data_IF_644520406723
#
_entry.id   IF_644520406723
#
_cell.length_a   1.000
_cell.length_b   1.000
_cell.length_c   1.000
_cell.angle_alpha   90.00
_cell.angle_beta   90.00
_cell.angle_gamma   90.00
#
_symmetry.space_group_name_H-M   'P 1'
#
loop_
_entity.id
_entity.type
_entity.pdbx_description
1 polymer ?
#
# COMPACT_ATOMS: atom_id res chain seq x y z
N UNK A 1 -16.47 14.57 9.97
CA UNK A 1 -15.33 13.82 10.13
C UNK A 1 -14.98 12.12 9.79
N UNK A 2 -14.02 12.55 8.92
CA UNK A 2 -13.18 11.34 8.12
C UNK A 2 -12.51 10.63 8.84
N UNK A 3 -12.59 9.38 8.85
CA UNK A 3 -12.09 7.52 8.86
C UNK A 3 -11.13 7.47 7.98
N UNK A 4 -9.61 7.57 8.46
CA UNK A 4 -8.51 6.80 7.87
C UNK A 4 -8.54 5.15 8.21
N UNK A 5 -8.95 4.56 7.22
CA UNK A 5 -8.67 2.84 7.60
C UNK A 5 -7.11 2.27 6.72
N UNK A 6 -6.19 2.04 8.12
CA UNK A 6 -5.12 1.53 7.72
C UNK A 6 -4.45 -0.04 8.74
N UNK A 7 -3.14 -0.10 7.94
CA UNK A 7 -2.71 -1.61 8.65
C UNK A 7 -2.14 -0.79 10.21
N UNK A 8 -1.91 -1.76 11.13
CA UNK A 8 -1.61 -1.48 12.03
C UNK A 8 -0.36 -1.36 12.58
N UNK A 9 0.38 0.10 11.80
CA UNK A 9 1.91 0.57 11.36
C UNK A 9 1.67 1.46 11.91
N UNK A 10 2.46 2.12 12.83
CA UNK A 10 3.49 3.50 13.00
C UNK A 10 2.55 4.65 12.13
N UNK A 11 2.41 5.67 12.38
CA UNK A 11 2.25 6.83 11.56
C UNK A 11 3.15 7.48 10.54
N UNK A 12 3.91 7.35 11.02
CA UNK A 12 5.32 7.81 10.39
C UNK A 12 5.71 6.43 9.34
N UNK A 13 5.05 5.45 9.28
CA UNK A 13 5.38 4.83 8.49
C UNK A 13 4.73 4.49 7.47
N UNK A 14 3.16 5.20 7.33
CA UNK A 14 1.93 5.60 6.60
C UNK A 14 2.49 6.26 5.59
N UNK A 15 1.84 6.17 4.13
CA UNK A 15 2.95 6.89 3.48
C UNK A 15 1.26 8.30 3.18
N UNK A 16 0.52 8.32 3.56
CA UNK A 16 -0.56 9.42 3.88
C UNK A 16 0.15 10.36 4.72
N UNK A 17 0.52 10.01 5.95
CA UNK A 17 0.47 10.67 7.16
C UNK A 17 2.12 11.12 7.13
N UNK A 18 3.12 10.14 6.25
CA UNK A 18 4.62 11.03 5.88
C UNK A 18 4.88 11.84 4.50
N UNK A 19 3.55 11.80 4.02
CA UNK A 19 3.83 12.58 3.03
C UNK A 19 2.77 13.36 2.62
N UNK A 20 1.58 13.65 2.99
CA UNK A 20 0.52 14.68 2.94
C UNK A 20 0.42 15.22 4.37
N UNK A 21 0.30 14.44 5.62
CA UNK A 21 -0.04 15.02 6.80
C UNK A 21 1.17 15.00 7.78
N UNK A 22 2.50 15.46 7.41
CA UNK A 22 3.25 15.65 8.48
C UNK A 22 3.56 17.10 9.19
N UNK A 23 3.04 18.01 8.15
CA UNK A 23 3.03 19.26 8.93
C UNK A 23 1.55 20.08 9.23
N UNK A 24 0.47 19.14 8.72
CA UNK A 24 -1.24 19.06 8.89
C UNK A 24 -1.04 18.72 10.05
N UNK A 25 -2.33 19.71 10.71
CA UNK A 25 -3.36 18.93 12.05
C UNK A 25 -4.07 17.90 11.19
N UNK A 26 -4.23 16.70 12.22
CA UNK A 26 -5.69 15.55 11.50
C UNK A 26 -6.33 15.77 12.38
N UNK A 27 -7.45 15.84 12.26
CA UNK A 27 -8.59 15.96 13.20
C UNK A 27 -9.75 14.65 13.13
N UNK A 28 -8.98 13.65 11.95
CA UNK A 28 -9.74 12.32 11.59
C UNK A 28 -9.66 11.59 12.87
N UNK A 29 -10.47 9.87 12.47
CA UNK A 29 -10.17 9.34 13.12
C UNK A 29 -9.64 8.19 12.44
N UNK A 30 -8.67 7.54 13.14
CA UNK A 30 -7.39 7.02 12.37
C UNK A 30 -7.70 5.19 12.85
N UNK A 31 -8.50 4.26 12.39
CA UNK A 31 -9.17 2.82 12.32
C UNK A 31 -7.76 2.00 11.65
N UNK A 32 -7.10 1.32 13.02
CA UNK A 32 -6.17 0.01 12.29
C UNK A 32 -7.34 -1.05 12.21
N UNK A 33 -6.92 -1.87 10.96
CA UNK A 33 -7.28 -3.08 10.54
C UNK A 33 -5.74 -3.92 9.67
N UNK A 34 -6.21 -5.48 10.36
CA UNK A 34 -4.98 -6.27 9.95
C UNK A 34 -4.95 -6.65 8.72
N UNK A 35 -6.26 -6.71 7.95
CA UNK A 35 -6.56 -7.49 7.25
C UNK A 35 -6.94 -6.71 5.65
N UNK A 36 -6.19 -6.49 4.72
CA UNK A 36 -6.05 -5.94 3.50
C UNK A 36 -7.60 -6.17 3.01
N UNK A 37 -8.31 -7.17 2.82
CA UNK A 37 -9.54 -7.70 1.99
C UNK A 37 -10.68 -7.21 3.36
N UNK A 38 -10.61 -7.19 4.54
CA UNK A 38 -11.43 -6.17 5.58
C UNK A 38 -10.96 -4.35 5.45
N UNK A 39 -10.00 -4.11 5.04
CA UNK A 39 -9.79 -2.42 4.99
C UNK A 39 -10.85 -1.92 3.52
N UNK A 40 -10.61 -3.00 2.23
CA UNK A 40 -11.55 -2.78 1.31
C UNK A 40 -12.79 -3.40 1.55
N UNK A 41 -13.47 -3.87 2.23
CA UNK A 41 -14.98 -3.88 2.57
C UNK A 41 -15.75 -2.98 3.47
N UNK A 42 -14.17 -2.12 4.08
CA UNK A 42 -14.96 -1.39 5.26
C UNK A 42 -14.66 0.27 4.28
N UNK A 43 -14.18 0.49 3.46
CA UNK A 43 -14.34 1.45 2.10
C UNK A 43 -15.14 1.24 1.44
N UNK A 44 -15.60 0.39 0.84
CA UNK A 44 -16.43 -0.09 -0.16
C UNK A 44 -18.07 0.24 0.80
N UNK A 45 -18.13 -0.15 2.03
CA UNK A 45 -19.39 0.43 2.91
C UNK A 45 -19.22 2.19 3.36
N UNK A 46 -18.36 2.83 3.04
CA UNK A 46 -18.53 4.19 3.60
C UNK A 46 -18.07 4.53 4.51
N UNK A 47 -17.86 3.21 5.39
CA UNK A 47 -17.01 3.63 6.46
C UNK A 47 -15.39 4.51 6.82
N UNK A 48 -15.29 4.89 5.78
CA UNK A 48 -13.88 5.72 5.45
C UNK A 48 -13.28 5.27 4.02
N UNK A 49 -11.82 6.07 4.66
CA UNK A 49 -10.65 6.08 3.24
C UNK A 49 -9.36 5.69 3.91
N UNK A 50 -8.79 4.99 2.26
CA UNK A 50 -7.57 4.37 2.76
C UNK A 50 -6.47 4.21 1.51
N UNK A 51 -5.02 4.42 2.04
CA UNK A 51 -4.38 4.25 1.05
C UNK A 51 -4.01 2.86 0.69
N UNK A 52 -4.35 2.14 -0.33
CA UNK A 52 -3.78 1.05 -0.55
C UNK A 52 -2.49 1.42 -1.50
N UNK A 53 -2.10 0.35 -1.85
CA UNK A 53 -1.36 0.04 -3.39
C UNK A 53 -1.97 -0.67 -4.34
N UNK A 54 -1.57 -0.02 -5.61
CA UNK A 54 -2.57 -0.13 -6.95
C UNK A 54 -2.91 -1.41 -6.97
N UNK A 55 -1.80 -2.27 -6.99
CA UNK A 55 -2.16 -4.22 -7.61
C UNK A 55 -3.32 -4.39 -6.08
N UNK A 56 -3.51 -3.81 -4.72
CA UNK A 56 -4.41 -4.48 -4.16
C UNK A 56 -5.86 -3.74 -4.94
N UNK A 57 -5.98 -2.73 -5.03
CA UNK A 57 -7.13 -1.90 -5.37
C UNK A 57 -7.59 -2.45 -6.80
N UNK A 58 -6.73 -2.62 -7.74
CA UNK A 58 -7.07 -2.73 -9.03
C UNK A 58 -8.11 -3.62 -9.45
N UNK A 59 -8.21 -5.04 -8.86
CA UNK A 59 -9.54 -6.02 -9.03
C UNK A 59 -10.79 -5.57 -8.33
N UNK A 60 -10.84 -4.64 -7.26
CA UNK A 60 -12.40 -4.24 -6.86
C UNK A 60 -12.82 -3.12 -7.61
N UNK A 61 -11.54 -1.73 -8.22
CA UNK A 61 -11.73 -0.69 -8.81
C UNK A 61 -12.77 -1.40 -10.01
N UNK A 62 -12.22 -2.14 -10.80
CA UNK A 62 -12.26 -2.64 -12.08
C UNK A 62 -14.24 -3.46 -12.13
N UNK A 63 -14.42 -3.89 -10.89
CA UNK A 63 -15.75 -4.16 -10.48
C UNK A 63 -16.75 -2.99 -9.90
N UNK A 64 -16.34 -1.93 -10.13
CA UNK A 64 -16.97 -1.11 -9.56
C UNK A 64 -17.27 -0.66 -8.44
N UNK A 65 -16.59 -1.66 -7.26
CA UNK A 65 -17.09 -1.67 -5.53
C UNK A 65 -16.38 0.14 -5.19
N UNK A 66 -15.31 0.36 -5.94
CA UNK A 66 -14.70 1.58 -4.89
C UNK A 66 -14.45 2.53 -6.01
N UNK A 67 -13.90 3.54 -5.50
CA UNK A 67 -13.12 4.88 -6.82
C UNK A 67 -12.20 4.70 -5.99
N UNK A 68 -10.71 4.91 -6.48
CA UNK A 68 -9.37 5.41 -6.06
C UNK A 68 -8.89 6.62 -7.17
N UNK A 69 -8.29 7.30 -6.51
CA UNK A 69 -8.17 8.49 -6.28
C UNK A 69 -6.50 8.78 -6.54
N UNK A 70 -5.73 9.83 -7.49
CA UNK A 70 -4.36 9.61 -7.13
C UNK A 70 -3.95 10.22 -5.58
N UNK A 71 -2.94 9.59 -4.62
CA UNK A 71 -2.55 10.57 -3.88
C UNK A 71 -1.55 11.64 -4.20
N UNK A 72 -2.19 12.94 -3.94
CA UNK A 72 -1.55 14.18 -5.04
C UNK A 72 -1.40 14.51 -6.32
N UNK A 73 -1.12 15.18 -6.87
CA UNK A 73 -1.20 15.80 -8.18
C UNK A 73 -0.60 14.70 -9.69
N UNK A 74 0.47 14.07 -8.86
CA UNK A 74 1.12 13.01 -9.94
C UNK A 74 1.18 11.65 -9.48
N UNK A 75 0.14 11.58 -8.59
CA UNK A 75 0.05 10.30 -7.63
C UNK A 75 1.77 10.23 -6.95
N UNK A 76 1.38 8.54 -5.91
CA UNK A 76 2.72 8.60 -5.28
C UNK A 76 2.87 7.37 -5.51
N UNK A 77 4.24 7.29 -5.95
CA UNK A 77 4.59 6.18 -6.05
C UNK A 77 5.77 5.61 -5.12
N UNK A 78 6.13 4.33 -4.82
CA UNK A 78 7.14 3.47 -3.67
C UNK A 78 7.83 2.36 -4.78
N UNK A 79 9.03 2.49 -4.85
CA UNK A 79 9.31 0.96 -5.16
C UNK A 79 9.81 -0.18 -3.86
N UNK A 80 9.50 -1.26 -4.84
CA UNK A 80 9.68 -2.11 -3.81
C UNK A 80 10.82 -2.74 -4.01
N UNK A 81 11.90 -2.87 -3.01
CA UNK A 81 12.82 -3.56 -2.60
C UNK A 81 13.06 -4.68 -2.58
N UNK A 82 14.00 -5.65 -3.19
CA UNK A 82 14.25 -6.88 -2.53
C UNK A 82 15.60 -6.95 -1.87
N UNK A 83 15.76 -7.74 -0.63
CA UNK A 83 17.12 -7.45 0.17
C UNK A 83 17.43 -8.95 0.27
N UNK A 84 19.11 -9.75 0.36
CA UNK A 84 19.48 -10.57 1.01
C UNK A 84 20.33 -10.73 1.71
N UNK A 85 21.47 -11.66 2.21
CA UNK A 85 22.61 -11.62 2.81
C UNK A 85 23.53 -12.14 1.88
N UNK A 86 24.29 -10.93 1.90
CA UNK A 86 25.85 -11.40 0.63
C UNK A 86 26.01 -12.50 0.27
N UNK A 87 26.55 -13.38 1.84
CA UNK A 87 26.75 -14.64 1.26
C UNK A 87 25.69 -15.99 0.42
N UNK A 88 24.78 -15.39 0.39
CA UNK A 88 23.23 -16.12 -0.05
C UNK A 88 23.75 -16.25 -1.77
N UNK A 89 24.21 -14.91 -2.17
CA UNK A 89 24.24 -14.54 -3.43
C UNK A 89 24.69 -15.79 -4.93
N UNK A 90 25.08 -16.97 -4.57
CA UNK A 90 25.69 -17.78 -5.07
C UNK A 90 24.69 -18.88 -4.85
N UNK A 91 24.01 -18.83 -4.18
CA UNK A 91 23.05 -20.17 -3.54
C UNK A 91 22.12 -20.00 -5.43
N UNK A 92 22.01 -21.33 -5.76
CA UNK A 92 21.20 -21.14 -6.99
C UNK A 92 19.91 -20.97 -6.98
N UNK A 93 19.40 -21.35 -5.91
CA UNK A 93 17.75 -21.45 -5.61
C UNK A 93 17.43 -19.41 -5.59
N UNK A 94 18.23 -18.78 -4.63
CA UNK A 94 18.27 -17.50 -4.76
C UNK A 94 18.65 -16.66 -6.45
N UNK A 95 19.27 -17.32 -6.76
CA UNK A 95 19.62 -16.82 -8.26
C UNK A 95 18.43 -17.25 -9.34
N UNK A 96 17.77 -18.56 -8.98
CA UNK A 96 16.89 -18.10 -9.96
C UNK A 96 16.06 -17.14 -9.62
N UNK A 97 15.19 -17.33 -8.08
CA UNK A 97 14.36 -16.17 -7.67
C UNK A 97 14.31 -15.17 -8.14
N UNK A 98 15.89 -14.49 -7.91
CA UNK A 98 16.08 -13.05 -8.51
C UNK A 98 15.44 -12.92 -9.94
N UNK A 99 15.94 -13.98 -10.70
CA UNK A 99 16.16 -13.51 -12.40
C UNK A 99 14.44 -13.64 -12.32
N UNK A 100 13.42 -14.92 -11.70
CA UNK A 100 12.13 -14.39 -12.13
C UNK A 100 12.05 -13.30 -11.59
N UNK A 101 12.19 -12.98 -10.13
CA UNK A 101 11.42 -11.40 -9.98
C UNK A 101 11.86 -10.40 -11.31
N UNK A 102 12.87 -10.16 -11.77
CA UNK A 102 13.77 -9.68 -12.65
C UNK A 102 12.26 -9.65 -13.69
N UNK A 103 12.20 -11.16 -14.29
CA UNK A 103 12.02 -11.30 -15.49
C UNK A 103 9.96 -10.92 -15.21
N UNK A 104 9.41 -10.78 -14.39
CA UNK A 104 8.02 -10.79 -13.94
C UNK A 104 7.82 -8.97 -13.05
N UNK A 105 8.83 -8.45 -12.90
CA UNK A 105 8.55 -6.95 -12.41
C UNK A 105 8.03 -5.96 -13.66
N UNK A 106 6.67 -6.51 -13.72
CA UNK A 106 6.21 -5.73 -14.38
C UNK A 106 5.68 -4.57 -13.67
N UNK A 107 5.96 -3.14 -14.61
CA UNK A 107 5.66 -2.10 -14.92
C UNK A 107 5.36 -2.53 -16.34
#
# INVERSE_FOLDING_TARGET
NETIISYPIPRERQDIFKHFIQNARFDGTLKNVDQGLLIFQLVSAGMGVAALPDWLVTPYESQGLIKSIPLGALGLTRPMYLAMKKDMKDNPVYRHFLNTCKLNNGR
#
